data_IF_460866618549
#
_entry.id   IF_460866618549
#
_cell.length_a   1.000
_cell.length_b   1.000
_cell.length_c   1.000
_cell.angle_alpha   90.00
_cell.angle_beta   90.00
_cell.angle_gamma   90.00
#
_symmetry.space_group_name_H-M   'P 1'
#
loop_
_entity.id
_entity.type
_entity.pdbx_description
1 polymer ?
#
# COMPACT_ATOMS: atom_id res chain seq x y z
N UNK A 1 2.97 4.69 -16.42
CA UNK A 1 3.26 5.17 -17.62
C UNK A 1 3.41 4.92 -18.39
N UNK A 2 4.76 4.06 -18.30
CA UNK A 2 5.63 3.31 -19.14
C UNK A 2 4.49 2.56 -20.36
N UNK A 3 3.39 2.00 -20.06
CA UNK A 3 2.37 0.80 -20.87
C UNK A 3 1.55 1.80 -20.79
N UNK A 4 1.47 2.68 -20.70
CA UNK A 4 0.53 4.22 -21.78
C UNK A 4 1.07 4.33 -23.32
N UNK A 5 0.34 4.63 -24.19
CA UNK A 5 0.70 4.74 -25.26
C UNK A 5 1.05 6.60 -25.31
N UNK A 6 1.70 6.90 -25.94
CA UNK A 6 2.13 8.85 -25.87
C UNK A 6 0.72 9.06 -26.06
N UNK A 7 0.38 10.29 -25.27
CA UNK A 7 -1.05 11.25 -25.27
C UNK A 7 -1.26 11.58 -24.29
N UNK A 8 -2.08 12.47 -24.51
CA UNK A 8 -3.20 13.24 -23.49
C UNK A 8 -2.88 12.08 -22.30
N UNK A 9 -3.77 11.22 -21.61
CA UNK A 9 -4.18 10.25 -21.10
C UNK A 9 -2.76 9.98 -19.81
N UNK A 10 -1.50 9.77 -20.76
CA UNK A 10 -0.23 9.16 -20.36
C UNK A 10 0.15 10.95 -19.70
N UNK A 11 0.07 12.26 -20.32
CA UNK A 11 1.13 13.27 -19.83
C UNK A 11 -0.10 13.83 -18.65
N UNK A 12 -1.61 13.71 -18.34
CA UNK A 12 -1.80 14.33 -17.51
C UNK A 12 -2.05 12.84 -16.70
N UNK A 13 -1.61 11.58 -16.58
CA UNK A 13 -1.39 11.07 -15.16
C UNK A 13 0.01 11.53 -14.58
N UNK A 14 1.33 11.33 -15.17
CA UNK A 14 2.18 11.99 -14.95
C UNK A 14 2.25 12.89 -14.19
N UNK A 15 1.61 14.15 -14.77
CA UNK A 15 1.39 15.36 -14.03
C UNK A 15 0.62 15.57 -12.65
N UNK A 16 -0.79 14.67 -12.52
CA UNK A 16 -1.06 13.91 -11.19
C UNK A 16 -0.44 13.57 -10.02
N UNK A 17 0.53 12.65 -10.56
CA UNK A 17 1.28 11.74 -10.19
C UNK A 17 2.43 12.61 -9.52
N UNK A 18 3.22 13.14 -10.25
CA UNK A 18 4.29 14.31 -9.86
C UNK A 18 4.52 15.30 -8.56
N UNK A 19 2.65 15.64 -8.87
CA UNK A 19 1.67 16.67 -7.85
C UNK A 19 2.00 16.10 -6.47
N UNK A 20 1.29 14.79 -6.70
CA UNK A 20 1.16 14.06 -5.32
C UNK A 20 2.50 13.53 -4.84
N UNK A 21 3.54 13.27 -5.77
CA UNK A 21 4.90 12.74 -4.83
C UNK A 21 5.70 14.15 -4.29
N UNK A 22 5.51 15.15 -5.34
CA UNK A 22 6.15 16.31 -4.85
C UNK A 22 5.65 17.01 -3.20
N UNK A 23 4.26 17.20 -2.80
CA UNK A 23 3.47 17.06 -2.00
C UNK A 23 3.47 16.45 -0.77
N UNK A 24 3.30 15.19 -0.47
CA UNK A 24 4.35 14.20 -0.04
C UNK A 24 5.73 14.01 0.16
N UNK A 25 6.68 14.46 -0.31
CA UNK A 25 8.08 14.13 -0.47
C UNK A 25 8.54 13.70 0.57
N UNK A 26 8.45 14.36 2.13
CA UNK A 26 9.02 14.57 3.59
C UNK A 26 8.70 13.13 4.14
N UNK A 27 7.26 12.19 3.50
CA UNK A 27 6.48 11.27 3.83
C UNK A 27 6.27 10.28 3.20
N UNK A 28 6.78 10.20 2.30
CA UNK A 28 7.16 8.71 1.25
C UNK A 28 8.24 8.24 1.92
N UNK A 29 7.98 7.07 2.54
CA UNK A 29 8.50 5.66 3.40
C UNK A 29 9.02 4.66 2.12
N UNK A 30 10.57 4.41 2.08
CA UNK A 30 10.87 3.41 1.44
C UNK A 30 10.36 2.08 1.93
N UNK A 31 10.66 1.17 0.86
CA UNK A 31 10.48 0.24 1.63
C UNK A 31 11.31 -0.48 2.02
N UNK A 32 12.10 -0.51 3.48
CA UNK A 32 12.95 -1.30 3.90
C UNK A 32 12.81 -2.52 4.21
N UNK A 33 14.20 -3.33 4.64
CA UNK A 33 14.01 -4.64 4.85
C UNK A 33 13.01 -5.07 6.13
N UNK A 34 13.05 -4.36 7.10
CA UNK A 34 11.96 -4.22 7.95
C UNK A 34 10.36 -4.75 7.37
N UNK A 35 10.45 -3.55 6.38
CA UNK A 35 8.82 -3.64 5.96
C UNK A 35 8.81 -4.94 4.74
N UNK A 36 9.75 -4.82 4.11
CA UNK A 36 9.56 -6.16 3.41
C UNK A 36 10.05 -7.72 4.03
N UNK A 37 10.44 -7.87 5.36
CA UNK A 37 10.27 -9.20 6.49
C UNK A 37 8.93 -8.91 6.91
N UNK A 38 7.63 -8.62 7.29
CA UNK A 38 7.12 -8.16 7.95
C UNK A 38 5.64 -8.37 6.50
N UNK A 39 6.20 -8.06 5.22
CA UNK A 39 5.21 -8.18 4.10
C UNK A 39 5.60 -9.68 4.07
N UNK A 40 6.52 -10.58 4.33
CA UNK A 40 6.80 -11.96 4.04
C UNK A 40 6.17 -12.42 4.70
N UNK A 41 5.91 -11.89 5.98
CA UNK A 41 5.04 -12.39 7.11
C UNK A 41 3.70 -12.80 7.13
N UNK A 42 3.35 -11.32 6.67
CA UNK A 42 2.10 -11.77 6.25
C UNK A 42 0.91 -12.33 4.88
N UNK A 43 2.16 -12.36 3.82
CA UNK A 43 1.89 -13.29 3.16
C UNK A 43 1.97 -15.21 3.57
N UNK A 44 2.70 -15.04 3.97
CA UNK A 44 3.01 -16.68 4.84
C UNK A 44 1.43 -16.78 6.11
N UNK A 45 1.35 -15.91 6.96
CA UNK A 45 0.36 -16.08 7.70
C UNK A 45 -1.28 -16.08 6.40
N UNK A 46 -1.48 -15.37 5.43
CA UNK A 46 -2.34 -15.07 4.88
C UNK A 46 -2.80 -16.77 4.20
N UNK A 47 -1.51 -17.42 3.34
CA UNK A 47 -1.35 -18.52 2.88
C UNK A 47 -1.75 -19.58 3.53
N UNK A 48 -1.46 -19.77 5.22
CA UNK A 48 -1.89 -20.78 5.92
C UNK A 48 -3.01 -20.94 5.73
N UNK A 49 -4.01 -19.50 5.95
CA UNK A 49 -5.15 -19.05 5.96
C UNK A 49 -5.82 -19.79 4.66
N UNK A 50 -5.37 -20.02 3.62
CA UNK A 50 -6.08 -20.39 2.37
C UNK A 50 -6.38 -19.27 1.66
N UNK A 51 -5.86 -17.94 2.02
CA UNK A 51 -6.02 -16.81 0.89
C UNK A 51 -4.80 -16.78 0.67
N UNK A 52 -4.67 -15.48 -0.49
CA UNK A 52 -3.43 -14.46 -1.23
C UNK A 52 -3.65 -12.77 -1.39
N UNK A 53 -2.35 -12.73 -0.36
CA UNK A 53 -2.26 -11.54 -0.63
C UNK A 53 -1.42 -10.96 -1.55
N UNK A 54 -1.91 -10.00 -1.79
CA UNK A 54 -1.06 -9.43 -3.32
C UNK A 54 -0.02 -8.43 -2.63
N UNK A 55 1.29 -8.89 -3.31
CA UNK A 55 2.34 -8.71 -3.01
C UNK A 55 2.52 -6.73 -2.64
N UNK A 56 1.75 -5.97 -3.48
CA UNK A 56 1.70 -4.87 -3.12
C UNK A 56 0.77 -4.19 -2.11
N UNK A 57 -0.22 -4.89 -1.61
CA UNK A 57 -0.62 -5.22 -0.06
C UNK A 57 -0.07 -5.12 0.52
N UNK A 58 0.30 -6.77 0.70
CA UNK A 58 1.71 -6.79 1.78
C UNK A 58 2.63 -5.84 2.18
N UNK A 59 3.57 -5.44 1.06
CA UNK A 59 4.69 -4.14 1.31
C UNK A 59 3.99 -3.06 1.97
N UNK A 60 2.46 -2.69 1.58
CA UNK A 60 2.25 -1.71 2.41
C UNK A 60 1.73 -1.68 3.85
N UNK A 61 1.15 -2.87 4.03
CA UNK A 61 0.80 -3.68 5.61
C UNK A 61 1.93 -3.70 6.78
N UNK A 62 3.30 -4.70 5.45
CA UNK A 62 4.02 -4.75 6.40
C UNK A 62 5.56 -2.82 6.57
N UNK A 63 5.14 -2.28 5.81
CA UNK A 63 5.68 -0.62 6.27
C UNK A 63 4.87 0.21 7.36
N UNK A 64 3.59 -0.03 6.75
CA UNK A 64 3.29 -0.09 8.01
C UNK A 64 3.24 -0.74 9.37
N UNK A 65 3.34 -1.45 9.35
CA UNK A 65 3.28 -2.38 10.78
C UNK A 65 5.20 -1.96 10.92
N UNK A 66 5.87 -2.04 10.31
CA UNK A 66 7.52 -1.77 10.68
C UNK A 66 7.45 -0.13 10.92
N UNK A 67 6.78 0.57 11.41
CA UNK A 67 6.51 2.00 11.51
C UNK A 67 5.39 2.37 12.50
N UNK A 68 4.62 1.44 12.83
CA UNK A 68 3.56 1.78 13.84
C UNK A 68 2.76 2.67 13.35
N UNK A 69 2.44 2.54 11.75
CA UNK A 69 1.50 3.00 11.14
C UNK A 69 -0.11 2.52 11.18
N UNK A 70 -1.10 3.01 10.98
CA UNK A 70 -2.72 2.87 9.95
C UNK A 70 -2.38 2.47 8.94
N UNK A 71 -2.87 1.44 8.14
CA UNK A 71 -3.24 1.41 6.45
C UNK A 71 -5.07 2.30 6.45
N UNK A 72 -4.52 3.19 6.07
CA UNK A 72 -5.40 3.50 5.43
C UNK A 72 -6.86 3.50 3.61
N UNK A 73 -7.51 2.62 3.69
CA UNK A 73 -7.71 2.13 2.94
C UNK A 73 -9.26 1.74 2.85
N UNK A 74 -9.89 1.69 1.32
CA UNK A 74 -11.51 1.56 1.23
C UNK A 74 -11.00 -0.35 0.75
N UNK A 75 -10.16 -1.09 0.66
CA UNK A 75 -10.16 -2.35 0.79
C UNK A 75 -9.81 -3.38 2.08
N UNK A 76 -10.34 -2.72 2.95
CA UNK A 76 -10.41 -3.45 4.06
C UNK A 76 -9.96 -5.28 4.40
N UNK A 77 -11.10 -5.89 3.52
CA UNK A 77 -10.98 -6.84 3.09
C UNK A 77 -9.79 -8.01 3.43
N UNK A 78 -8.74 -7.10 2.88
CA UNK A 78 -7.38 -7.75 2.56
C UNK A 78 -6.44 -7.76 3.91
N UNK A 79 -6.42 -6.89 4.21
CA UNK A 79 -6.35 -6.92 5.96
C UNK A 79 -6.31 -7.27 7.09
N UNK A 80 -7.61 -8.18 6.64
CA UNK A 80 -8.06 -9.03 7.94
C UNK A 80 -7.64 -9.63 8.44
N UNK A 81 -7.31 -9.36 9.87
CA UNK A 81 -6.32 -10.97 10.00
C UNK A 81 -5.04 -10.27 10.81
N UNK A 82 -4.66 -9.59 9.72
CA UNK A 82 -2.97 -8.80 10.09
C UNK A 82 -3.07 -8.52 11.22
N UNK A 83 -1.67 -8.37 11.98
CA UNK A 83 -1.44 -7.65 12.81
C UNK A 83 -1.03 -6.26 12.35
N UNK A 84 -1.76 -5.54 11.91
CA UNK A 84 -2.00 -3.57 11.28
C UNK A 84 -3.13 -3.08 11.68
N UNK A 85 -2.87 -1.76 11.91
CA UNK A 85 -4.68 -0.83 12.43
C UNK A 85 -4.60 -0.53 10.52
N UNK A 86 -6.02 -0.79 10.94
CA UNK A 86 -6.98 -0.61 9.24
C UNK A 86 -7.71 0.40 9.45
N UNK A 87 -7.93 2.05 9.08
CA UNK A 87 -8.83 2.56 8.95
C UNK A 87 -9.50 2.62 7.07
N UNK A 88 -10.85 2.88 7.74
CA UNK A 88 -12.14 2.79 6.79
C UNK A 88 -12.29 4.26 6.13
N UNK A 89 -11.58 5.46 5.72
CA UNK A 89 -12.17 6.57 5.49
C UNK A 89 -13.26 6.88 5.19
N UNK A 90 -13.61 5.78 4.04
CA UNK A 90 -15.40 6.59 3.87
C UNK A 90 -15.99 5.46 4.79
N UNK A 91 -16.09 5.07 5.74
CA UNK A 91 -17.43 4.29 7.18
C UNK A 91 -17.53 5.85 7.77
N UNK A 92 -16.49 6.75 8.08
CA UNK A 92 -16.81 8.12 8.88
C UNK A 92 -17.64 8.90 7.59
N UNK A 93 -18.95 8.80 7.91
CA UNK A 93 -19.94 10.05 7.44
C UNK A 93 -20.77 10.30 8.14
#
# INVERSE_FOLDING_TARGET
MQLLPQGQRRDLLSVALSRIVNEYQDHILPVDRKGAEWAAAFRTQAHRGGRVLDLGDALVAGTARAHELSVATRNVADFNGLDVDVINPWESR
#
